data_IF_468510058640
#
_entry.id   IF_468510058640
#
_cell.length_a   1.000
_cell.length_b   1.000
_cell.length_c   1.000
_cell.angle_alpha   90.00
_cell.angle_beta   90.00
_cell.angle_gamma   90.00
#
_symmetry.space_group_name_H-M   'P 1'
#
loop_
_entity.id
_entity.type
_entity.pdbx_description
1 polymer ?
#
# COMPACT_ATOMS: atom_id res chain seq x y z
N UNK A 1 -83.40 24.33 36.33
CA UNK A 1 -83.10 24.10 35.17
C UNK A 1 -81.67 23.93 35.33
N UNK A 2 -81.04 22.90 35.34
CA UNK A 2 -79.60 22.33 34.78
C UNK A 2 -79.17 22.97 34.05
N UNK A 3 -77.48 23.59 34.21
CA UNK A 3 -76.62 23.59 33.12
C UNK A 3 -75.50 23.27 33.79
N UNK A 4 -74.85 21.77 33.94
CA UNK A 4 -73.52 21.70 34.33
C UNK A 4 -72.68 22.56 33.73
N UNK A 5 -71.89 22.84 34.06
CA UNK A 5 -70.80 23.56 33.38
C UNK A 5 -69.54 23.05 33.50
N UNK A 6 -68.88 21.76 32.83
CA UNK A 6 -68.16 21.49 32.92
C UNK A 6 -67.05 21.92 32.98
N UNK A 7 -65.86 21.99 34.19
CA UNK A 7 -64.59 22.71 34.04
C UNK A 7 -63.88 21.82 33.51
N UNK A 8 -63.10 21.79 32.27
CA UNK A 8 -62.27 21.46 31.98
C UNK A 8 -60.87 20.93 32.92
N UNK A 9 -60.13 19.71 33.06
CA UNK A 9 -58.99 19.46 33.72
C UNK A 9 -58.41 20.05 33.45
N UNK A 10 -57.55 20.56 34.43
CA UNK A 10 -55.74 21.61 33.95
C UNK A 10 -54.72 20.75 32.92
N UNK A 11 -54.07 21.30 32.46
CA UNK A 11 -53.13 21.03 32.04
C UNK A 11 -52.03 20.62 32.11
N UNK A 12 -51.72 19.01 32.32
CA UNK A 12 -50.55 17.98 32.95
C UNK A 12 -49.21 18.78 32.79
N UNK A 13 -48.39 18.81 33.90
CA UNK A 13 -46.84 18.85 33.52
C UNK A 13 -46.25 18.52 32.67
N UNK A 14 -46.00 18.93 31.40
CA UNK A 14 -45.08 18.59 30.46
C UNK A 14 -43.87 18.20 31.41
N UNK A 15 -43.10 16.85 31.15
CA UNK A 15 -41.94 16.42 31.63
C UNK A 15 -41.26 17.78 31.23
N UNK A 16 -40.41 18.04 32.31
CA UNK A 16 -39.39 18.77 31.83
C UNK A 16 -38.15 18.41 30.44
N UNK A 17 -37.85 18.40 29.50
CA UNK A 17 -37.10 18.20 28.74
C UNK A 17 -35.80 18.42 29.19
N UNK A 18 -34.80 17.52 29.84
CA UNK A 18 -33.67 17.42 30.32
C UNK A 18 -32.56 18.03 29.64
N UNK A 19 -32.12 19.02 29.46
CA UNK A 19 -31.21 18.97 28.31
C UNK A 19 -29.90 18.43 28.21
N UNK A 20 -29.52 17.88 27.03
CA UNK A 20 -28.46 17.05 27.00
C UNK A 20 -27.26 17.83 27.60
N UNK A 21 -26.77 16.81 28.61
CA UNK A 21 -25.05 17.39 28.63
C UNK A 21 -24.38 18.12 27.51
N UNK A 22 -23.82 19.12 27.74
CA UNK A 22 -22.19 19.79 27.05
C UNK A 22 -22.17 18.23 26.44
N UNK A 23 -21.69 17.97 25.39
CA UNK A 23 -21.41 17.12 24.52
C UNK A 23 -19.48 17.64 25.21
N UNK A 24 -18.77 16.74 25.40
CA UNK A 24 -17.69 17.17 26.28
C UNK A 24 -16.86 17.19 24.81
N UNK A 25 -16.06 18.66 24.63
CA UNK A 25 -14.92 19.24 23.74
C UNK A 25 -14.50 17.45 22.58
N UNK A 26 -14.46 17.37 21.61
CA UNK A 26 -13.79 16.00 21.40
C UNK A 26 -12.74 16.04 21.63
N UNK A 27 -12.12 15.11 22.15
CA UNK A 27 -10.53 15.11 22.18
C UNK A 27 -10.12 15.59 20.89
N UNK A 28 -8.86 16.83 21.12
CA UNK A 28 -8.41 17.18 20.31
C UNK A 28 -7.51 16.39 19.28
N UNK A 29 -7.81 16.47 18.20
CA UNK A 29 -7.02 15.56 17.06
C UNK A 29 -5.71 15.43 17.72
N UNK A 30 -5.21 13.85 17.72
CA UNK A 30 -3.96 13.42 18.42
C UNK A 30 -2.88 14.18 17.44
N UNK A 31 -1.57 14.22 17.84
CA UNK A 31 -0.68 15.34 17.04
C UNK A 31 -0.87 14.55 15.70
N UNK A 32 -1.27 14.69 14.84
CA UNK A 32 -0.62 14.13 13.22
C UNK A 32 0.53 13.53 13.40
N UNK A 33 0.85 12.43 13.25
CA UNK A 33 2.49 12.15 12.58
C UNK A 33 2.97 13.07 11.73
N UNK A 34 4.03 13.11 12.36
CA UNK A 34 4.96 13.95 10.86
C UNK A 34 4.69 13.34 9.37
N UNK A 35 4.33 14.20 8.70
CA UNK A 35 3.72 13.57 7.15
C UNK A 35 4.81 13.94 6.77
N UNK A 36 5.45 12.58 6.52
CA UNK A 36 6.13 12.29 5.34
C UNK A 36 5.95 12.59 4.16
N UNK A 37 6.71 13.40 3.51
CA UNK A 37 6.49 14.04 2.44
C UNK A 37 5.98 12.66 1.64
N UNK A 38 5.22 12.74 0.90
CA UNK A 38 4.19 12.25 0.02
C UNK A 38 4.49 12.48 -1.63
N UNK A 39 4.78 11.49 -2.20
CA UNK A 39 4.94 11.10 -4.12
C UNK A 39 3.41 10.34 -4.35
N UNK A 40 2.77 10.94 -5.10
CA UNK A 40 1.44 10.36 -5.59
C UNK A 40 2.12 10.28 -7.02
N UNK A 41 2.11 9.19 -7.48
CA UNK A 41 2.58 8.67 -9.07
C UNK A 41 0.87 8.07 -9.43
N UNK A 42 0.47 8.68 -10.38
CA UNK A 42 -0.77 8.48 -11.58
C UNK A 42 -0.05 7.22 -12.63
N UNK A 43 -0.68 6.24 -12.41
CA UNK A 43 -0.43 5.05 -13.59
C UNK A 43 -1.76 5.05 -14.87
N UNK A 44 -2.26 5.96 -14.67
CA UNK A 44 -3.65 5.71 -15.80
C UNK A 44 -3.42 5.85 -17.31
N UNK A 45 -2.00 6.52 -17.68
CA UNK A 45 -1.64 6.85 -19.04
C UNK A 45 -0.65 5.46 -19.09
N UNK A 46 -0.72 4.85 -18.25
CA UNK A 46 -0.28 3.44 -18.48
C UNK A 46 -1.16 2.32 -19.27
N UNK A 47 -1.02 1.93 -20.50
CA UNK A 47 -1.87 1.05 -21.44
C UNK A 47 -2.27 -0.55 -20.67
N UNK A 48 -3.33 -0.78 -20.02
CA UNK A 48 -3.70 -2.02 -20.02
C UNK A 48 -3.30 -2.98 -20.44
N UNK A 49 -3.31 -3.28 -21.99
CA UNK A 49 -3.21 -4.15 -22.51
C UNK A 49 -2.41 -3.75 -23.75
N UNK A 50 -1.30 -4.74 -24.41
CA UNK A 50 -0.06 -4.02 -25.90
C UNK A 50 0.95 -3.98 -25.17
N UNK A 51 1.89 -3.75 -26.68
CA UNK A 51 2.94 -3.13 -26.28
C UNK A 51 2.95 -1.95 -25.57
N UNK A 52 4.58 -1.77 -24.38
CA UNK A 52 4.26 -0.84 -22.97
C UNK A 52 2.94 -1.52 -22.07
N UNK A 53 2.14 -1.54 -21.82
CA UNK A 53 1.63 -2.53 -20.90
C UNK A 53 2.21 -3.06 -19.37
N UNK A 54 0.93 -2.85 -18.51
CA UNK A 54 1.57 -3.37 -17.32
C UNK A 54 2.42 -4.33 -17.15
N UNK A 55 3.91 -4.69 -17.18
CA UNK A 55 4.35 -5.34 -17.30
C UNK A 55 5.79 -5.62 -16.25
N UNK A 56 6.55 -6.22 -16.46
CA UNK A 56 7.81 -6.70 -15.00
C UNK A 56 8.71 -5.59 -15.15
N UNK A 57 8.85 -4.76 -16.09
CA UNK A 57 9.78 -3.23 -16.52
C UNK A 57 9.18 -2.23 -15.79
N UNK A 58 8.17 -2.41 -15.87
CA UNK A 58 7.01 -0.98 -14.68
C UNK A 58 7.10 -1.68 -13.22
N UNK A 59 7.60 -2.94 -13.18
CA UNK A 59 7.03 -3.04 -11.66
C UNK A 59 8.58 -3.27 -11.16
N UNK A 60 9.56 -2.77 -12.17
CA UNK A 60 11.05 -2.67 -11.81
C UNK A 60 11.44 -1.31 -11.88
N UNK A 61 10.47 -0.48 -12.44
CA UNK A 61 10.80 0.90 -12.11
C UNK A 61 10.35 1.08 -10.91
N UNK A 62 8.82 0.66 -10.64
CA UNK A 62 8.40 1.23 -9.70
C UNK A 62 8.81 1.03 -8.30
N UNK A 63 9.35 -0.64 -8.48
CA UNK A 63 10.50 -1.19 -7.00
C UNK A 63 11.60 0.15 -6.91
N UNK A 64 12.50 -0.06 -7.84
CA UNK A 64 13.26 1.51 -8.05
C UNK A 64 12.88 2.71 -7.38
N UNK A 65 11.55 3.43 -7.31
CA UNK A 65 11.85 4.58 -7.35
C UNK A 65 11.04 4.29 -5.83
N UNK A 66 10.43 3.35 -5.72
CA UNK A 66 10.39 3.56 -3.95
C UNK A 66 11.41 3.29 -2.91
N UNK A 67 12.30 2.80 -3.76
CA UNK A 67 13.60 2.31 -3.09
C UNK A 67 14.80 3.94 -3.07
N UNK A 68 14.04 4.41 -4.49
CA UNK A 68 15.04 6.21 -4.10
C UNK A 68 14.63 6.72 -3.35
N UNK A 69 12.90 6.82 -3.56
CA UNK A 69 12.13 7.86 -2.38
C UNK A 69 12.54 7.66 -0.68
N UNK A 70 12.50 6.09 -0.11
CA UNK A 70 12.80 5.56 1.09
C UNK A 70 14.04 6.49 1.47
N UNK A 71 15.15 6.30 0.29
CA UNK A 71 16.42 6.80 0.94
C UNK A 71 16.87 8.57 1.18
N UNK A 72 15.22 9.27 0.80
CA UNK A 72 15.22 10.47 1.29
C UNK A 72 14.17 10.48 2.19
N UNK A 73 13.27 9.53 2.48
CA UNK A 73 12.46 9.66 3.68
C UNK A 73 10.86 10.25 2.79
N UNK A 74 10.85 10.16 1.33
CA UNK A 74 9.63 10.13 0.85
C UNK A 74 8.72 8.97 0.70
N UNK A 75 7.49 9.24 1.02
CA UNK A 75 6.59 7.71 1.03
C UNK A 75 6.09 7.85 -0.89
N UNK A 76 6.15 6.47 -1.15
CA UNK A 76 5.47 6.51 -2.55
C UNK A 76 4.29 6.27 -2.30
N UNK A 77 3.13 6.50 -3.41
CA UNK A 77 1.55 6.33 -3.52
C UNK A 77 1.31 6.30 -4.72
N UNK A 78 0.50 4.53 -5.40
CA UNK A 78 0.25 4.95 -6.45
C UNK A 78 -0.87 5.39 -6.63
N UNK A 79 -1.52 5.86 -7.37
CA UNK A 79 -3.37 6.15 -8.35
C UNK A 79 -3.41 5.72 -9.35
N UNK A 80 -4.67 5.01 -9.80
CA UNK A 80 -5.14 5.20 -11.57
C UNK A 80 -4.25 3.64 -11.93
N UNK A 81 -3.75 2.87 -11.09
CA UNK A 81 -3.32 1.32 -11.45
C UNK A 81 -4.40 0.75 -12.43
N UNK A 82 -4.18 0.44 -12.99
CA UNK A 82 -4.97 -0.96 -14.11
C UNK A 82 -5.14 -2.17 -12.83
N UNK A 83 -6.33 -2.80 -13.37
CA UNK A 83 -6.23 -4.24 -12.70
C UNK A 83 -5.48 -5.12 -12.88
N UNK A 84 -4.08 -5.04 -14.16
CA UNK A 84 -3.81 -5.91 -14.53
C UNK A 84 -2.01 -5.62 -13.82
N UNK A 85 -2.06 -4.28 -13.47
CA UNK A 85 -0.98 -3.69 -13.18
C UNK A 85 -1.17 -4.09 -11.30
N UNK A 86 -1.95 -3.96 -10.62
CA UNK A 86 -2.63 -3.98 -9.65
C UNK A 86 -2.24 -5.67 -8.93
N UNK A 87 -2.63 -6.80 -10.09
CA UNK A 87 -2.41 -8.42 -9.92
C UNK A 87 -0.87 -8.39 -9.77
N UNK A 88 -0.55 -7.50 -11.00
CA UNK A 88 1.38 -7.99 -11.24
C UNK A 88 1.67 -7.58 -9.86
N UNK A 89 1.77 -6.32 -9.23
CA UNK A 89 2.05 -5.75 -7.89
C UNK A 89 1.65 -6.37 -7.32
N UNK A 90 1.17 -7.61 -6.77
CA UNK A 90 0.27 -8.21 -5.65
C UNK A 90 0.86 -9.32 -5.79
N UNK A 91 1.40 -10.01 -6.95
CA UNK A 91 2.20 -11.53 -7.05
C UNK A 91 3.49 -11.03 -6.83
N UNK A 92 4.36 -9.47 -7.39
CA UNK A 92 5.53 -9.26 -6.76
C UNK A 92 5.96 -9.14 -5.86
N UNK A 93 5.07 -8.71 -4.72
CA UNK A 93 5.05 -8.82 -3.20
C UNK A 93 4.66 -6.72 -3.13
N UNK A 94 4.68 -5.76 -4.53
CA UNK A 94 5.01 -4.72 -3.92
C UNK A 94 3.14 -3.76 -3.15
N UNK A 95 2.99 -4.78 -3.35
CA UNK A 95 1.03 -4.08 -2.91
C UNK A 95 1.75 -3.80 -1.37
N UNK A 96 2.06 -4.59 -0.22
CA UNK A 96 2.58 -3.84 0.69
C UNK A 96 3.33 -2.63 1.08
N UNK A 97 4.06 -2.37 0.28
CA UNK A 97 4.91 -1.07 0.34
C UNK A 97 4.81 -0.30 -0.69
N UNK A 98 3.61 -0.22 -1.39
CA UNK A 98 3.80 0.34 -2.50
C UNK A 98 1.99 0.44 -2.05
N UNK A 99 1.62 1.67 -1.62
CA UNK A 99 0.07 2.21 -1.52
C UNK A 99 -0.61 2.08 -2.67
N UNK A 100 -1.52 1.44 -3.27
CA UNK A 100 -2.12 1.78 -4.13
C UNK A 100 -3.95 2.52 -3.56
N UNK A 101 -4.27 3.50 -4.16
CA UNK A 101 -5.56 3.94 -3.86
C UNK A 101 -6.36 3.37 -4.71
N UNK A 102 -7.73 2.69 -4.04
CA UNK A 102 -8.22 2.64 -4.95
C UNK A 102 -9.02 3.44 -5.84
N UNK A 103 -8.91 2.50 -7.30
CA UNK A 103 -9.37 3.65 -8.15
C UNK A 103 -11.47 3.68 -7.73
N UNK A 104 -11.50 5.13 -7.94
CA UNK A 104 -13.02 5.54 -7.27
C UNK A 104 -14.15 5.34 -8.57
N UNK A 105 -13.44 4.42 -9.43
CA UNK A 105 -14.20 3.71 -10.77
C UNK A 105 -15.47 2.61 -10.00
N UNK A 106 -16.89 2.94 -9.80
CA UNK A 106 -17.80 2.10 -9.60
C UNK A 106 -17.61 0.74 -10.42
N UNK A 107 -17.56 0.87 -11.62
CA UNK A 107 -17.14 -0.04 -12.99
C UNK A 107 -16.09 -0.67 -12.17
N UNK A 108 -14.83 -0.71 -11.74
CA UNK A 108 -14.27 -1.59 -11.29
C UNK A 108 -14.31 -2.56 -9.62
N UNK A 109 -15.23 -2.10 -9.07
CA UNK A 109 -16.05 -2.52 -7.92
C UNK A 109 -16.52 -4.28 -8.57
N UNK A 110 -16.94 -4.35 -9.88
CA UNK A 110 -17.71 -5.44 -10.67
C UNK A 110 -16.56 -6.19 -11.34
N UNK A 111 -15.11 -5.88 -11.22
CA UNK A 111 -14.03 -7.00 -11.67
C UNK A 111 -14.57 -8.41 -11.06
N UNK A 112 -14.44 -9.09 -12.58
CA UNK A 112 -14.74 -10.41 -12.38
C UNK A 112 -13.40 -10.97 -11.49
N UNK A 113 -14.26 -11.55 -10.46
CA UNK A 113 -13.61 -12.23 -9.19
C UNK A 113 -12.39 -13.18 -10.06
N UNK A 114 -10.79 -13.03 -10.10
CA UNK A 114 -9.87 -13.76 -11.08
C UNK A 114 -11.02 -15.13 -10.72
N UNK A 115 -11.48 -16.27 -11.57
CA UNK A 115 -11.98 -17.53 -11.59
C UNK A 115 -10.24 -18.35 -11.23
N UNK A 116 -9.71 -18.41 -9.56
CA UNK A 116 -8.74 -18.95 -8.74
C UNK A 116 -9.76 -20.45 -8.36
N UNK A 117 -9.25 -21.02 -10.16
CA UNK A 117 -9.07 -22.36 -9.19
C UNK A 117 -8.92 -22.53 -8.23
N UNK A 118 -9.36 -23.17 -6.98
CA UNK A 118 -9.36 -23.51 -5.66
C UNK A 118 -7.97 -24.49 -5.38
N UNK A 119 -6.91 -24.03 -6.09
CA UNK A 119 -6.03 -24.95 -5.52
C UNK A 119 -4.79 -24.55 -5.37
N UNK A 120 -4.58 -23.47 -5.16
CA UNK A 120 -3.25 -23.01 -5.11
C UNK A 120 -3.44 -21.53 -3.61
N UNK A 121 -3.81 -21.53 -2.61
CA UNK A 121 -3.73 -20.72 -1.87
C UNK A 121 -2.46 -21.63 -0.51
N UNK A 122 -1.51 -21.33 -0.61
CA UNK A 122 -0.29 -22.12 0.22
C UNK A 122 -0.08 -19.92 0.89
N UNK A 123 -0.29 -20.22 2.18
CA UNK A 123 -0.04 -19.29 3.23
C UNK A 123 1.65 -19.89 3.77
N UNK A 124 2.59 -18.92 2.97
CA UNK A 124 3.60 -19.08 4.08
C UNK A 124 5.28 -18.83 2.86
N UNK A 125 5.68 -17.61 3.45
CA UNK A 125 7.05 -17.78 3.57
C UNK A 125 7.61 -16.91 2.31
N UNK A 126 8.71 -15.79 2.54
CA UNK A 126 9.57 -15.09 2.39
C UNK A 126 9.44 -13.18 3.16
N UNK A 127 9.55 -14.14 5.24
CA UNK A 127 10.56 -13.81 6.02
C UNK A 127 11.93 -14.14 5.38
N UNK A 128 12.55 -13.20 4.90
CA UNK A 128 14.14 -13.24 4.46
C UNK A 128 14.70 -12.18 5.14
N UNK A 129 15.01 -12.23 6.35
CA UNK A 129 16.22 -11.55 6.65
C UNK A 129 17.31 -12.83 7.29
N UNK A 130 18.23 -12.99 6.45
CA UNK A 130 19.39 -13.62 6.54
C UNK A 130 20.28 -12.88 6.97
N UNK A 131 20.59 -12.61 8.02
CA UNK A 131 21.83 -11.60 8.56
C UNK A 131 22.84 -12.43 7.84
N UNK A 132 23.87 -11.54 6.87
CA UNK A 132 25.07 -11.36 6.58
C UNK A 132 25.49 -10.89 7.77
N UNK A 133 26.35 -12.46 7.90
CA UNK A 133 27.71 -12.52 8.75
C UNK A 133 28.75 -12.07 8.03
N UNK A 134 29.72 -11.34 8.17
CA UNK A 134 30.84 -11.17 6.93
C UNK A 134 31.89 -12.50 7.17
N UNK A 135 31.52 -13.56 6.05
CA UNK A 135 32.43 -14.52 5.83
C UNK A 135 34.03 -13.88 5.73
N UNK A 136 34.64 -14.49 6.35
CA UNK A 136 36.11 -14.42 6.69
C UNK A 136 37.04 -14.65 5.63
N UNK A 137 38.00 -13.63 5.46
CA UNK A 137 39.32 -13.35 3.91
C UNK A 137 39.02 -14.85 3.94
N UNK A 138 39.06 -15.80 3.03
CA UNK A 138 39.83 -16.42 2.39
C UNK A 138 40.79 -16.14 1.36
N UNK A 139 42.25 -16.58 1.57
CA UNK A 139 43.19 -16.08 1.40
C UNK A 139 43.78 -15.87 -0.21
N UNK A 140 44.49 -14.69 -0.34
CA UNK A 140 45.23 -14.62 -1.27
C UNK A 140 45.58 -15.38 -2.49
N UNK A 141 44.98 -16.03 -3.20
CA UNK A 141 45.46 -16.74 -4.29
C UNK A 141 46.20 -15.96 -5.21
N UNK A 142 47.61 -16.54 -5.22
CA UNK A 142 48.55 -15.45 -6.05
C UNK A 142 49.01 -16.01 -7.31
N UNK A 143 48.51 -15.34 -8.00
CA UNK A 143 48.75 -15.53 -9.62
C UNK A 143 50.31 -15.53 -9.78
N UNK A 144 50.80 -16.86 -9.74
CA UNK A 144 51.86 -17.10 -11.04
C UNK A 144 51.76 -16.91 -12.08
N UNK A 145 52.33 -15.67 -12.48
CA UNK A 145 52.94 -15.58 -13.95
C UNK A 145 53.56 -16.82 -14.64
N UNK A 146 52.72 -16.79 -15.76
CA UNK A 146 53.58 -18.38 -16.63
C UNK A 146 54.64 -17.24 -17.75
N UNK A 147 55.74 -17.79 -17.25
CA UNK A 147 57.08 -16.90 -18.40
C UNK A 147 56.82 -17.68 -19.63
N UNK A 148 56.89 -16.36 -20.34
CA UNK A 148 56.81 -16.28 -21.96
C UNK A 148 57.50 -17.96 -22.63
N UNK A 149 56.72 -18.36 -22.98
CA UNK A 149 58.03 -19.80 -23.85
C UNK A 149 58.52 -19.37 -24.97
N UNK A 150 59.93 -19.16 -25.16
CA UNK A 150 61.16 -19.67 -26.03
C UNK A 150 61.30 -18.63 -27.12
N UNK A 151 62.71 -18.18 -26.97
CA UNK A 151 63.44 -17.74 -28.09
C UNK A 151 64.33 -19.46 -27.79
N UNK A 152 64.67 -20.00 -28.58
CA UNK A 152 65.84 -20.76 -28.75
C UNK A 152 66.97 -20.26 -29.34
N UNK A 153 68.05 -20.32 -28.62
CA UNK A 153 69.33 -19.69 -29.01
C UNK A 153 70.01 -20.63 -30.63
N UNK A 154 70.00 -20.42 -31.13
CA UNK A 154 71.16 -21.22 -32.02
C UNK A 154 71.68 -20.05 -33.33
#
# INVERSE_FOLDING_TARGET
MDTYRETPPAPEPTPARTAPAPAGTPPAPAPEPPREPRLTCDLGALPAAGPGAADLAVVDALARLRLAAARHGVRVVLSNASGPLRELLSFAGLAGVLPVEPDDDPLDAAGDPPRCDPLDAGPGLLGVQPGRQPEEREDRVGVEEVGEPGDPAR
#
